data_IF_699564328443
#
_entry.id   IF_699564328443
#
_cell.length_a   1.000
_cell.length_b   1.000
_cell.length_c   1.000
_cell.angle_alpha   90.00
_cell.angle_beta   90.00
_cell.angle_gamma   90.00
#
_symmetry.space_group_name_H-M   'P 1'
#
loop_
_entity.id
_entity.type
_entity.pdbx_description
1 polymer ?
#
# COMPACT_ATOMS: atom_id res chain seq x y z
N UNK A 1 -6.49 10.31 23.00
CA UNK A 1 -4.83 10.47 21.79
C UNK A 1 -5.46 11.36 20.84
N UNK A 2 -4.78 12.49 20.34
CA UNK A 2 -5.24 13.08 19.37
C UNK A 2 -5.24 12.79 18.23
N UNK A 3 -6.34 12.69 17.50
CA UNK A 3 -6.73 12.93 15.90
C UNK A 3 -5.88 11.65 15.15
N UNK A 4 -6.39 10.99 14.65
CA UNK A 4 -5.56 9.87 13.87
C UNK A 4 -5.11 9.96 12.64
N UNK A 5 -4.30 11.16 11.85
CA UNK A 5 -3.97 11.76 11.32
C UNK A 5 -4.06 11.35 9.66
N UNK A 6 -3.68 9.58 10.08
CA UNK A 6 -3.52 8.52 8.83
C UNK A 6 -5.01 8.59 8.46
N UNK A 7 -5.80 8.77 9.18
CA UNK A 7 -7.35 7.79 8.72
C UNK A 7 -8.27 9.22 7.46
N UNK A 8 -7.32 10.32 7.23
CA UNK A 8 -8.07 11.19 6.33
C UNK A 8 -6.44 11.57 5.26
N UNK A 9 -5.72 10.57 5.57
CA UNK A 9 -4.23 10.73 4.50
C UNK A 9 -4.95 10.34 3.00
N UNK A 10 -4.52 10.49 2.54
CA UNK A 10 -4.40 10.29 0.22
C UNK A 10 -3.82 8.56 0.60
N UNK A 11 -2.65 8.16 1.05
CA UNK A 11 -1.99 7.66 0.91
C UNK A 11 -2.81 6.02 1.53
N UNK A 12 -3.89 6.41 2.71
CA UNK A 12 -5.12 5.28 3.08
C UNK A 12 -6.09 5.46 2.59
N UNK A 13 -6.81 6.56 1.98
CA UNK A 13 -7.91 6.05 1.01
C UNK A 13 -7.53 5.84 -0.48
N UNK A 14 -6.97 5.82 -0.98
CA UNK A 14 -6.54 5.01 -2.18
C UNK A 14 -6.49 3.34 -2.04
N UNK A 15 -6.53 2.73 -0.79
CA UNK A 15 -6.63 1.42 -0.43
C UNK A 15 -8.05 1.20 -0.45
N UNK A 16 -8.64 2.07 0.22
CA UNK A 16 -10.41 1.37 0.70
C UNK A 16 -11.28 0.60 -0.13
N UNK A 17 -11.55 -0.55 0.37
CA UNK A 17 -12.21 -1.37 -0.35
C UNK A 17 -11.07 -2.94 -1.38
N UNK A 18 -9.81 -2.53 -0.87
CA UNK A 18 -9.09 -3.44 -1.09
C UNK A 18 -8.09 -3.99 0.25
N UNK A 19 -8.88 -3.86 0.98
CA UNK A 19 -7.72 -4.33 2.62
C UNK A 19 -7.30 -5.64 2.32
N UNK A 20 -7.90 -6.51 1.68
CA UNK A 20 -7.23 -7.90 1.07
C UNK A 20 -5.98 -7.70 0.78
N UNK A 21 -5.77 -6.83 -0.66
CA UNK A 21 -4.67 -6.65 -1.49
C UNK A 21 -3.83 -5.75 -0.56
N UNK A 22 -4.19 -4.93 0.35
CA UNK A 22 -2.87 -4.45 1.28
C UNK A 22 -2.67 -5.25 2.36
N UNK A 23 -3.21 -6.24 3.21
CA UNK A 23 -3.06 -7.51 3.73
C UNK A 23 -1.86 -8.08 2.96
N UNK A 24 -2.27 -8.31 1.61
CA UNK A 24 -1.47 -9.52 0.74
C UNK A 24 0.43 -8.51 0.57
N UNK A 25 -0.05 -7.28 0.37
CA UNK A 25 1.25 -6.16 0.17
C UNK A 25 2.07 -6.52 1.55
N UNK A 26 1.42 -6.17 2.85
CA UNK A 26 1.85 -6.59 4.15
C UNK A 26 2.55 -7.97 4.53
N UNK A 27 2.09 -8.80 3.80
CA UNK A 27 2.04 -10.29 4.06
C UNK A 27 3.92 -10.43 3.51
N UNK A 28 3.78 -10.11 1.68
CA UNK A 28 4.87 -9.95 1.23
C UNK A 28 6.34 -8.97 1.60
N UNK A 29 5.77 -8.28 2.40
CA UNK A 29 6.92 -6.91 3.02
C UNK A 29 7.63 -8.09 4.31
N UNK A 30 6.55 -8.64 4.46
CA UNK A 30 6.98 -9.78 6.32
C UNK A 30 7.78 -10.88 5.63
N UNK A 31 7.29 -11.37 4.35
CA UNK A 31 8.57 -12.30 4.05
C UNK A 31 9.49 -12.36 3.77
N UNK A 32 9.89 -11.03 2.82
CA UNK A 32 10.90 -10.54 2.90
C UNK A 32 11.75 -9.75 4.02
N UNK A 33 11.18 -9.36 5.03
CA UNK A 33 11.46 -9.06 6.15
C UNK A 33 12.14 -10.30 7.09
N UNK A 34 11.53 -11.58 6.87
CA UNK A 34 12.14 -12.58 7.59
C UNK A 34 13.04 -13.64 6.43
N UNK A 35 13.07 -13.29 5.62
CA UNK A 35 14.28 -13.50 4.86
C UNK A 35 15.72 -12.89 4.82
N UNK A 36 15.34 -11.94 5.89
CA UNK A 36 16.83 -11.62 6.66
C UNK A 36 17.01 -11.83 7.96
N UNK A 37 16.40 -12.76 8.44
CA UNK A 37 16.78 -13.63 9.32
C UNK A 37 16.29 -12.51 10.86
N UNK A 38 15.22 -11.85 10.67
CA UNK A 38 14.91 -11.08 11.76
C UNK A 38 13.41 -11.77 11.62
N UNK A 39 12.63 -11.57 13.37
CA UNK A 39 11.81 -11.69 13.80
C UNK A 39 10.49 -11.17 12.81
N UNK A 40 9.28 -11.65 12.77
CA UNK A 40 7.66 -10.88 12.33
C UNK A 40 7.01 -10.57 13.40
N UNK A 41 6.67 -9.93 13.60
CA UNK A 41 5.60 -8.86 14.26
C UNK A 41 4.30 -8.56 14.24
N UNK A 42 4.33 -8.28 12.61
CA UNK A 42 2.82 -7.88 11.82
C UNK A 42 2.04 -8.72 11.02
N UNK A 43 2.23 -9.43 10.30
CA UNK A 43 1.76 -10.54 9.71
C UNK A 43 0.50 -10.58 10.36
N UNK A 44 0.49 -11.58 11.99
CA UNK A 44 -0.91 -11.82 12.61
C UNK A 44 -1.88 -10.79 13.13
N UNK A 45 -1.14 -9.68 13.32
CA UNK A 45 -1.66 -8.47 13.75
C UNK A 45 -2.72 -7.87 12.26
N UNK A 46 -1.73 -7.53 11.33
CA UNK A 46 -2.92 -7.78 9.63
C UNK A 46 -3.79 -8.45 9.30
N UNK A 47 -3.17 -10.02 9.47
CA UNK A 47 -4.54 -10.95 9.46
C UNK A 47 -5.49 -10.88 10.66
N UNK A 48 -5.66 -10.37 11.51
CA UNK A 48 -6.58 -10.20 12.68
C UNK A 48 -7.44 -9.13 11.98
N UNK A 49 -6.90 -7.72 12.13
CA UNK A 49 -7.47 -6.94 11.11
C UNK A 49 -8.51 -6.68 9.93
N UNK A 50 -7.35 -7.76 9.38
CA UNK A 50 -8.56 -7.98 7.99
C UNK A 50 -10.10 -8.63 8.46
N UNK A 51 -9.44 -9.61 9.37
CA UNK A 51 -10.50 -11.09 9.62
C UNK A 51 -11.79 -9.83 10.29
N UNK A 52 -11.37 -8.82 11.44
CA UNK A 52 -12.38 -8.38 12.24
C UNK A 52 -12.88 -6.86 10.89
N UNK A 53 -12.64 -6.53 9.74
CA UNK A 53 -12.60 -5.68 9.02
C UNK A 53 -14.05 -6.27 7.98
N UNK A 54 -13.57 -7.10 7.79
CA UNK A 54 -14.03 -7.99 6.46
C UNK A 54 -14.94 -9.00 6.63
N UNK A 55 -14.46 -9.98 7.72
CA UNK A 55 -14.88 -11.53 7.94
C UNK A 55 -13.72 -12.77 6.89
N UNK A 56 -12.95 -11.90 6.40
CA UNK A 56 -11.78 -12.90 5.48
C UNK A 56 -10.62 -12.82 6.40
N UNK A 57 -10.57 -14.75 7.10
CA UNK A 57 -9.40 -14.83 7.46
C UNK A 57 -8.29 -15.58 6.40
N UNK A 58 -8.00 -16.19 5.24
CA UNK A 58 -7.91 -16.55 4.38
C UNK A 58 -7.32 -15.42 3.48
N UNK A 59 -6.09 -15.05 3.35
CA UNK A 59 -5.64 -13.68 2.11
C UNK A 59 -4.61 -14.55 0.83
N UNK A 60 -5.21 -13.80 -0.19
CA UNK A 60 -4.61 -14.50 -1.96
C UNK A 60 -3.35 -14.20 -1.88
N UNK A 61 -3.06 -14.71 -2.72
CA UNK A 61 -1.67 -14.30 -3.82
C UNK A 61 -1.95 -13.47 -4.21
N UNK A 62 -1.22 -12.30 -4.81
CA UNK A 62 -1.42 -11.09 -5.41
C UNK A 62 -1.91 -11.34 -6.95
N UNK A 63 -1.25 -12.69 -7.27
CA UNK A 63 -1.76 -13.18 -8.87
C UNK A 63 -3.31 -13.31 -8.73
N UNK A 64 -3.81 -14.04 -7.70
CA UNK A 64 -5.55 -14.48 -7.40
C UNK A 64 -5.67 -13.42 -7.80
N UNK A 65 -5.59 -12.30 -6.50
CA UNK A 65 -6.11 -11.17 -6.50
C UNK A 65 -6.36 -10.23 -8.05
N UNK A 66 -5.28 -10.42 -8.60
CA UNK A 66 -5.21 -9.48 -10.29
C UNK A 66 -6.09 -10.79 -10.94
N UNK A 67 -5.93 -12.09 -11.03
CA UNK A 67 -7.40 -12.62 -11.99
C UNK A 67 -8.92 -11.98 -11.43
N UNK A 68 -8.79 -12.12 -10.24
CA UNK A 68 -10.11 -11.50 -9.83
C UNK A 68 -10.54 -10.11 -9.90
N UNK A 69 -9.46 -9.20 -10.54
CA UNK A 69 -9.94 -7.76 -10.26
C UNK A 69 -10.01 -7.23 -8.75
N UNK A 70 -9.23 -7.68 -7.69
CA UNK A 70 -9.32 -6.75 -6.42
C UNK A 70 -7.94 -6.29 -6.07
N UNK A 71 -7.43 -5.85 -7.32
CA UNK A 71 -6.32 -5.05 -6.95
C UNK A 71 -6.55 -4.12 -7.04
N UNK A 72 -5.95 -2.76 -6.55
CA UNK A 72 -6.38 -0.95 -6.67
C UNK A 72 -6.10 -0.76 -7.85
N UNK A 73 -6.62 0.14 -8.98
CA UNK A 73 -6.63 0.25 -10.03
C UNK A 73 -5.16 1.25 -10.22
N UNK A 74 -4.80 2.12 -9.04
CA UNK A 74 -3.70 2.87 -9.14
C UNK A 74 -2.06 1.81 -8.95
N UNK A 75 -2.31 0.62 -8.92
CA UNK A 75 -1.21 -0.31 -8.81
C UNK A 75 -0.86 -0.73 -10.59
N UNK A 76 0.09 0.14 -11.18
CA UNK A 76 0.98 0.17 -12.48
C UNK A 76 0.54 1.36 -12.88
N UNK A 77 -0.05 2.45 -12.50
CA UNK A 77 -0.17 3.92 -12.72
C UNK A 77 1.02 4.27 -13.06
N UNK A 78 1.87 5.11 -14.23
CA UNK A 78 2.73 5.48 -14.41
C UNK A 78 2.65 6.47 -13.61
N UNK A 79 1.85 7.48 -13.62
CA UNK A 79 1.77 8.53 -13.28
C UNK A 79 1.93 9.02 -11.66
N UNK A 80 1.49 7.75 -11.05
CA UNK A 80 1.25 7.90 -9.59
C UNK A 80 2.76 7.06 -9.26
N UNK A 81 3.25 6.42 -9.99
CA UNK A 81 4.62 5.76 -9.71
C UNK A 81 5.74 6.34 -9.71
N UNK A 82 5.58 7.65 -11.15
CA UNK A 82 6.44 8.63 -11.19
C UNK A 82 6.61 10.11 -10.03
N UNK A 83 5.32 10.43 -9.95
CA UNK A 83 5.31 11.20 -8.79
C UNK A 83 6.18 10.91 -7.48
N UNK A 84 5.53 9.53 -7.24
CA UNK A 84 5.78 8.97 -5.72
C UNK A 84 7.77 8.86 -6.20
N UNK A 85 8.28 8.29 -7.21
CA UNK A 85 9.73 8.53 -7.52
C UNK A 85 10.56 10.08 -7.40
N UNK A 86 9.87 10.95 -8.24
CA UNK A 86 10.00 12.48 -8.11
C UNK A 86 10.15 12.84 -6.45
N UNK A 87 9.37 12.27 -5.64
CA UNK A 87 9.14 12.40 -4.22
C UNK A 87 11.06 12.03 -3.64
N UNK A 88 10.65 10.83 -3.86
CA UNK A 88 12.02 9.97 -3.53
C UNK A 88 13.38 10.52 -3.87
N UNK A 89 13.21 11.05 -5.16
CA UNK A 89 14.44 11.61 -5.65
C UNK A 89 14.92 13.07 -5.25
N UNK A 90 13.57 13.86 -4.64
CA UNK A 90 13.48 15.00 -3.59
C UNK A 90 14.37 14.61 -2.27
N UNK A 91 14.04 13.84 -1.75
CA UNK A 91 13.98 13.54 -0.43
C UNK A 91 15.49 12.83 -0.48
N UNK A 92 15.97 12.17 -1.28
CA UNK A 92 17.53 11.44 -1.00
C UNK A 92 18.23 11.57 -2.77
N UNK A 93 18.19 12.56 -2.91
CA UNK A 93 19.08 12.80 -4.65
C UNK A 93 19.76 11.35 -4.77
N UNK A 94 20.92 11.35 -3.71
CA UNK A 94 22.58 10.75 -4.16
C UNK A 94 22.09 9.19 -4.28
N UNK A 95 20.74 9.23 -3.34
CA UNK A 95 20.33 7.14 -3.63
C UNK A 95 19.36 6.90 -4.84
N UNK A 96 18.25 7.86 -5.13
CA UNK A 96 17.51 7.57 -5.80
C UNK A 96 17.55 8.16 -7.51
N UNK A 97 18.83 9.38 -7.82
CA UNK A 97 18.84 9.15 -9.37
C UNK A 97 19.40 8.14 -10.12
N UNK A 98 19.93 7.41 -9.05
CA UNK A 98 20.58 6.18 -10.04
C UNK A 98 19.30 5.20 -10.02
N UNK A 99 18.60 4.85 -9.49
CA UNK A 99 17.30 4.28 -9.28
C UNK A 99 16.38 4.86 -10.19
N UNK A 100 16.26 6.26 -10.22
CA UNK A 100 15.01 6.30 -11.12
C UNK A 100 15.89 7.50 -12.18
N UNK A 101 16.75 6.93 -13.16
CA UNK A 101 16.71 8.24 -14.34
C UNK A 101 15.92 8.65 -15.18
N UNK A 102 16.16 10.34 -15.00
CA UNK A 102 15.28 11.03 -15.72
C UNK A 102 13.44 11.38 -15.36
N UNK A 103 13.71 11.13 -13.91
CA UNK A 103 12.66 10.96 -13.44
C UNK A 103 13.11 12.96 -12.64
N UNK A 104 12.36 14.23 -12.73
CA UNK A 104 12.56 14.88 -11.81
C UNK A 104 12.76 15.15 -10.76
N UNK A 105 12.90 16.04 -10.19
CA UNK A 105 11.99 16.19 -8.21
C UNK A 105 11.46 17.05 -8.08
N UNK A 106 10.87 17.47 -8.69
CA UNK A 106 9.91 18.38 -8.70
C UNK A 106 8.38 18.10 -9.10
N UNK A 107 8.02 17.34 -9.34
CA UNK A 107 6.39 16.87 -9.55
C UNK A 107 5.91 16.90 -8.28
N UNK A 108 4.69 16.98 -8.00
CA UNK A 108 3.50 17.06 -7.33
C UNK A 108 3.06 15.61 -7.20
N UNK A 109 2.63 15.22 -5.61
CA UNK A 109 2.08 14.22 -5.78
C UNK A 109 0.94 13.68 -6.34
N UNK A 110 0.69 12.63 -6.90
CA UNK A 110 -0.43 11.94 -7.14
C UNK A 110 -1.05 11.08 -6.47
N UNK A 111 -2.11 11.54 -6.00
CA UNK A 111 -2.59 10.74 -4.94
C UNK A 111 -4.08 9.98 -5.09
N UNK A 112 -3.93 9.02 -6.08
CA UNK A 112 -5.69 8.69 -6.61
C UNK A 112 -6.48 8.02 -5.47
N UNK A 113 -7.69 8.35 -5.52
CA UNK A 113 -9.07 7.72 -5.22
C UNK A 113 -8.97 6.11 -5.33
N UNK A 114 -9.74 5.45 -4.45
CA UNK A 114 -9.89 4.33 -4.74
C UNK A 114 -11.68 4.30 -5.53
N UNK A 115 -11.65 3.25 -6.50
CA UNK A 115 -12.65 3.18 -6.98
C UNK A 115 -14.01 2.36 -6.45
N UNK A 116 -13.40 2.34 -5.26
CA UNK A 116 -14.50 1.15 -4.33
C UNK A 116 -14.79 2.16 -3.05
N UNK A 117 -16.08 1.85 -2.22
CA UNK A 117 -15.90 2.89 -1.20
C UNK A 117 -15.37 2.25 0.18
N UNK A 118 -15.40 3.20 1.29
CA UNK A 118 -14.35 2.56 1.86
C UNK A 118 -15.45 1.59 2.89
N UNK A 119 -14.48 1.35 3.80
CA UNK A 119 -15.85 0.17 4.35
C UNK A 119 -15.71 0.58 6.05
N UNK A 120 -17.22 1.04 6.36
CA UNK A 120 -17.33 1.99 7.41
C UNK A 120 -16.93 0.56 8.01
N UNK A 121 -16.50 0.42 9.35
CA UNK A 121 -16.54 -0.51 10.55
C UNK A 121 -17.92 -1.20 10.99
N UNK A 122 -18.20 -2.08 11.26
CA UNK A 122 -19.59 -2.47 11.68
C UNK A 122 -18.34 -2.11 13.49
N UNK A 123 -19.54 -1.57 14.05
CA UNK A 123 -19.50 -0.80 15.54
C UNK A 123 -19.21 -1.95 16.76
#
# INVERSE_FOLDING_TARGET
>A
MPGYVWRHHPAAAMWAGYEEALVRYGFDICDVWCETGRQDTCRETLRFDLLRATGLDEVRTQDRLADAKELPPWLGDADFHRSHRSALVRKEPGHYRARFPGVPDDLPYVWPSSDRPRREGVR
#
